data_IF_399071841094
#
_entry.id   IF_399071841094
#
_cell.length_a   1.000
_cell.length_b   1.000
_cell.length_c   1.000
_cell.angle_alpha   90.00
_cell.angle_beta   90.00
_cell.angle_gamma   90.00
#
_symmetry.space_group_name_H-M   'P 1'
#
loop_
_entity.id
_entity.type
_entity.pdbx_description
1 polymer ?
#
# COMPACT_ATOMS: atom_id res chain seq x y z
N UNK A 1 -34.62 -16.18 -5.35
CA UNK A 1 -34.59 -16.95 -4.50
C UNK A 1 -33.57 -16.33 -3.43
N UNK A 2 -33.37 -16.26 -2.70
CA UNK A 2 -32.60 -15.02 -1.50
C UNK A 2 -31.18 -15.94 -0.99
N UNK A 3 -30.22 -16.32 -1.47
CA UNK A 3 -29.16 -16.42 -0.67
C UNK A 3 -29.01 -15.69 0.59
N UNK A 4 -28.99 -16.91 1.92
CA UNK A 4 -28.49 -16.07 3.15
C UNK A 4 -27.55 -17.25 3.49
N UNK A 5 -26.16 -16.69 3.76
CA UNK A 5 -24.90 -16.60 4.35
C UNK A 5 -24.63 -15.36 4.79
N UNK A 6 -25.28 -14.82 6.05
CA UNK A 6 -24.71 -14.08 6.77
C UNK A 6 -23.45 -14.44 7.78
N UNK A 7 -22.08 -14.64 7.15
CA UNK A 7 -20.86 -14.87 7.88
C UNK A 7 -20.93 -13.41 8.96
N UNK A 8 -20.76 -13.44 9.82
CA UNK A 8 -20.41 -12.67 10.96
C UNK A 8 -18.98 -11.95 10.59
N UNK A 9 -18.59 -11.68 9.47
CA UNK A 9 -17.37 -10.61 9.36
C UNK A 9 -18.17 -9.59 10.88
N UNK A 10 -16.97 -9.89 11.88
CA UNK A 10 -16.92 -9.56 12.95
C UNK A 10 -16.47 -7.69 12.75
N UNK A 11 -17.97 -6.83 12.37
CA UNK A 11 -17.84 -5.54 12.23
C UNK A 11 -17.77 -5.13 14.01
N UNK A 12 -16.90 -5.92 14.61
CA UNK A 12 -16.71 -5.00 15.69
C UNK A 12 -16.15 -3.77 15.64
N UNK A 13 -16.62 -2.82 16.17
CA UNK A 13 -16.22 -1.31 16.52
C UNK A 13 -14.35 -1.52 16.37
N UNK A 14 -14.12 -1.45 15.08
CA UNK A 14 -12.31 -1.61 15.11
C UNK A 14 -12.05 -0.08 15.71
N UNK A 15 -11.79 0.04 16.74
CA UNK A 15 -11.21 0.76 17.45
C UNK A 15 -9.88 1.63 16.53
N UNK A 16 -10.81 2.97 15.91
CA UNK A 16 -9.90 3.66 15.47
C UNK A 16 -8.55 3.87 16.00
N UNK A 17 -7.62 2.99 15.54
CA UNK A 17 -5.94 2.99 15.76
C UNK A 17 -5.88 4.07 16.51
N UNK A 18 -6.27 3.86 18.16
CA UNK A 18 -5.93 4.60 19.15
C UNK A 18 -4.33 4.71 19.26
N UNK A 19 -3.80 6.04 18.64
CA UNK A 19 -2.73 5.82 19.01
C UNK A 19 -2.41 6.70 20.33
N UNK A 20 -1.92 5.95 20.78
CA UNK A 20 -1.20 6.33 22.22
C UNK A 20 -0.52 7.33 21.94
N UNK A 21 -0.86 8.50 22.39
CA UNK A 21 0.02 9.44 22.73
C UNK A 21 0.99 9.00 23.58
N UNK A 22 2.38 9.37 23.45
CA UNK A 22 3.29 8.58 24.07
C UNK A 22 3.77 9.46 25.70
N UNK A 23 2.90 8.55 26.70
CA UNK A 23 2.84 8.66 28.08
C UNK A 23 2.60 7.58 28.64
N UNK A 24 1.99 6.22 28.59
CA UNK A 24 1.86 5.09 29.21
C UNK A 24 2.22 3.70 28.74
N UNK A 25 3.37 3.24 29.21
CA UNK A 25 3.39 1.66 29.61
C UNK A 25 4.30 0.98 28.22
N UNK A 26 5.04 1.61 27.56
CA UNK A 26 5.82 1.09 26.71
C UNK A 26 6.77 -0.16 27.69
N UNK A 27 6.48 -1.64 26.86
CA UNK A 27 7.75 -2.79 27.55
C UNK A 27 8.68 -2.25 27.51
N UNK A 28 9.56 -2.33 28.97
CA UNK A 28 11.09 -2.19 29.38
C UNK A 28 11.56 -2.77 27.89
N UNK A 29 13.15 -1.60 27.74
CA UNK A 29 14.01 -2.10 26.97
C UNK A 29 14.41 -3.47 27.13
N UNK A 30 14.27 -4.73 26.16
CA UNK A 30 14.94 -5.95 26.20
C UNK A 30 13.67 -7.13 26.23
N UNK A 31 12.36 -6.70 25.93
CA UNK A 31 11.24 -7.10 25.79
C UNK A 31 10.95 -7.19 23.99
N UNK A 32 11.37 -6.36 23.40
CA UNK A 32 11.67 -6.47 22.08
C UNK A 32 12.35 -7.49 21.41
N UNK A 33 11.91 -8.48 20.44
CA UNK A 33 13.11 -9.26 19.82
C UNK A 33 13.76 -8.95 18.51
N UNK A 34 14.74 -8.96 18.79
CA UNK A 34 16.07 -8.35 17.56
C UNK A 34 15.53 -9.03 16.63
N UNK A 35 15.98 -8.40 15.31
CA UNK A 35 15.71 -8.53 13.97
C UNK A 35 16.59 -9.44 13.76
N UNK A 36 17.49 -9.98 14.07
CA UNK A 36 18.47 -11.16 13.96
C UNK A 36 18.19 -12.43 14.87
N UNK A 37 17.76 -12.45 15.56
CA UNK A 37 17.19 -13.70 16.64
C UNK A 37 16.85 -14.45 15.70
N UNK A 38 17.02 -16.14 16.42
CA UNK A 38 16.36 -17.29 15.68
C UNK A 38 14.97 -17.28 15.52
N UNK A 39 14.65 -17.82 14.63
CA UNK A 39 13.36 -17.52 14.18
C UNK A 39 12.60 -16.45 13.29
N UNK A 40 13.08 -15.57 13.30
CA UNK A 40 12.71 -14.52 13.10
C UNK A 40 12.57 -14.48 11.61
N UNK A 41 13.55 -15.08 10.70
CA UNK A 41 13.49 -15.65 9.48
C UNK A 41 13.91 -17.20 9.21
N UNK A 42 12.97 -17.67 8.78
CA UNK A 42 13.22 -19.09 8.31
C UNK A 42 12.94 -19.47 6.90
N UNK A 43 14.21 -19.30 5.59
CA UNK A 43 13.88 -19.78 4.87
C UNK A 43 13.72 -21.31 4.09
N UNK A 44 12.85 -21.48 3.56
CA UNK A 44 12.65 -22.53 2.62
C UNK A 44 13.71 -22.88 1.83
N UNK A 45 13.86 -24.39 1.94
CA UNK A 45 14.78 -25.05 0.83
C UNK A 45 14.77 -24.56 -0.29
N UNK A 46 13.21 -25.08 -0.98
CA UNK A 46 12.57 -24.34 -2.25
C UNK A 46 12.02 -23.37 -2.29
N UNK A 47 12.23 -22.08 -1.57
CA UNK A 47 11.57 -20.95 -1.60
C UNK A 47 12.28 -20.23 -2.88
N UNK A 48 13.17 -20.40 -3.46
CA UNK A 48 13.92 -19.79 -4.45
C UNK A 48 13.12 -19.75 -5.79
N UNK A 49 12.98 -21.04 -5.91
CA UNK A 49 11.77 -21.80 -7.65
C UNK A 49 10.25 -21.25 -7.30
N UNK A 50 9.96 -21.27 -5.98
CA UNK A 50 8.29 -20.92 -5.81
C UNK A 50 8.66 -19.56 -6.19
N UNK A 51 9.84 -18.73 -5.66
CA UNK A 51 9.60 -17.00 -5.82
C UNK A 51 9.55 -16.81 -7.24
N UNK A 52 10.54 -17.39 -8.09
CA UNK A 52 10.61 -17.27 -9.82
C UNK A 52 9.59 -17.74 -10.48
N UNK A 53 8.78 -18.71 -9.97
CA UNK A 53 7.58 -19.20 -10.78
C UNK A 53 6.38 -18.50 -10.48
N UNK A 54 6.51 -17.47 -9.51
CA UNK A 54 5.63 -16.09 -8.80
C UNK A 54 5.87 -14.63 -10.01
N UNK A 55 6.94 -15.10 -9.88
CA UNK A 55 7.47 -13.80 -10.80
C UNK A 55 7.32 -14.08 -12.30
N UNK A 56 7.58 -15.13 -12.77
CA UNK A 56 7.24 -15.61 -13.79
C UNK A 56 5.37 -15.72 -14.49
N UNK A 57 4.51 -15.87 -13.22
CA UNK A 57 3.23 -15.58 -13.23
C UNK A 57 2.82 -14.60 -13.30
N UNK A 58 3.47 -13.51 -12.81
CA UNK A 58 2.88 -12.16 -12.89
C UNK A 58 3.48 -11.06 -14.11
N UNK A 59 5.12 -11.56 -14.54
CA UNK A 59 4.78 -11.15 -16.30
C UNK A 59 4.18 -11.73 -17.04
N UNK A 60 3.53 -12.40 -16.89
CA UNK A 60 1.91 -13.50 -17.59
C UNK A 60 0.71 -12.28 -17.65
N UNK A 61 0.44 -11.96 -16.22
CA UNK A 61 -0.25 -11.20 -16.31
C UNK A 61 -0.56 -9.47 -16.60
N UNK A 62 0.57 -9.29 -16.81
CA UNK A 62 1.39 -7.56 -17.56
C UNK A 62 0.97 -8.27 -18.58
N UNK A 63 1.72 -8.87 -19.81
CA UNK A 63 1.20 -8.97 -21.20
C UNK A 63 0.33 -9.64 -21.40
N UNK A 64 -1.13 -10.25 -20.55
CA UNK A 64 -2.26 -10.38 -20.40
C UNK A 64 -2.70 -8.86 -20.46
N UNK A 65 -2.79 -8.28 -19.67
CA UNK A 65 -3.16 -6.44 -19.37
C UNK A 65 -2.57 -5.59 -20.75
N UNK A 66 -1.55 -6.29 -21.19
CA UNK A 66 -1.11 -5.17 -22.89
C UNK A 66 -1.62 -5.66 -23.64
N UNK A 67 -1.74 -7.00 -23.92
CA UNK A 67 -2.88 -7.09 -24.91
C UNK A 67 -4.40 -6.74 -24.96
N UNK A 68 -4.74 -6.37 -24.17
CA UNK A 68 -6.21 -5.59 -23.53
C UNK A 68 -6.06 -4.44 -23.79
N UNK A 69 -4.84 -3.86 -23.23
CA UNK A 69 -4.94 -2.28 -23.19
C UNK A 69 -3.94 -1.40 -23.91
N UNK A 70 -3.02 -2.46 -24.74
CA UNK A 70 -1.78 -2.05 -25.90
C UNK A 70 -0.51 -1.09 -24.78
N UNK A 71 -0.91 -1.21 -22.90
CA UNK A 71 0.30 -0.08 -22.29
C UNK A 71 0.54 -1.28 -21.90
N UNK A 72 1.98 -1.71 -21.01
CA UNK A 72 2.72 -2.55 -20.15
C UNK A 72 2.46 -2.11 -18.87
N UNK A 73 1.55 -2.18 -17.89
CA UNK A 73 0.81 -1.82 -16.42
C UNK A 73 2.13 -2.21 -15.35
N UNK A 74 1.70 -2.25 -14.09
CA UNK A 74 2.59 -2.50 -13.14
C UNK A 74 1.86 -4.24 -12.97
N UNK A 75 3.19 -5.24 -12.22
CA UNK A 75 2.29 -6.66 -12.15
C UNK A 75 1.48 -6.76 -11.05
N UNK A 76 1.53 -5.54 -9.92
CA UNK A 76 0.43 -5.49 -8.90
C UNK A 76 -0.16 -3.98 -8.69
N UNK A 77 -0.62 -3.34 -8.04
CA UNK A 77 -0.99 -2.22 -7.84
C UNK A 77 -1.49 -1.22 -9.10
N UNK A 78 -1.99 -1.78 -10.47
CA UNK A 78 -2.25 -1.79 -11.82
C UNK A 78 -2.78 0.20 -11.82
N UNK A 79 -3.66 0.25 -11.61
CA UNK A 79 -4.56 1.19 -11.28
C UNK A 79 -3.65 2.47 -10.58
N UNK A 80 -3.18 3.29 -10.92
CA UNK A 80 -2.92 4.54 -9.81
C UNK A 80 -4.13 5.47 -10.02
N UNK A 81 -4.64 5.65 -8.49
CA UNK A 81 -5.72 6.81 -8.24
C UNK A 81 -5.36 8.02 -8.42
N UNK A 82 -3.82 8.43 -7.20
CA UNK A 82 -3.91 10.03 -7.55
C UNK A 82 -2.13 9.81 -6.59
N UNK A 83 -1.59 10.93 -7.00
CA UNK A 83 -0.19 11.04 -6.71
C UNK A 83 0.34 12.07 -6.15
N UNK A 84 0.79 12.34 -4.67
CA UNK A 84 1.15 13.68 -4.09
C UNK A 84 2.48 14.02 -3.79
N UNK A 85 2.50 14.95 -3.26
CA UNK A 85 3.51 15.47 -2.58
C UNK A 85 3.52 16.18 -0.87
N UNK A 86 4.66 15.62 -0.27
CA UNK A 86 4.09 16.01 1.08
C UNK A 86 5.84 16.24 1.95
N UNK A 87 5.32 16.34 3.00
CA UNK A 87 6.48 16.24 4.20
C UNK A 87 6.17 15.04 4.71
N UNK A 88 7.21 14.23 5.05
CA UNK A 88 7.81 13.32 6.52
C UNK A 88 8.27 13.37 7.29
N UNK A 89 7.39 14.03 8.39
CA UNK A 89 8.21 14.36 9.69
C UNK A 89 8.21 13.73 10.98
N UNK A 90 9.48 13.48 11.20
CA UNK A 90 10.01 12.51 12.96
C UNK A 90 10.18 13.67 13.42
N UNK A 91 9.39 12.92 14.76
CA UNK A 91 9.54 14.04 16.19
C UNK A 91 10.52 13.28 17.01
N UNK A 92 11.25 13.86 17.96
CA UNK A 92 11.69 13.29 19.18
C UNK A 92 10.55 11.88 19.41
N UNK A 93 11.34 11.05 19.66
CA UNK A 93 10.94 9.31 20.14
C UNK A 93 11.59 8.53 21.09
N UNK A 94 11.61 7.78 21.94
CA UNK A 94 11.89 6.78 22.81
C UNK A 94 13.31 6.24 21.83
N UNK A 95 14.33 5.64 22.57
CA UNK A 95 14.91 5.20 22.48
C UNK A 95 14.80 3.71 21.26
N UNK A 96 13.81 2.87 21.89
CA UNK A 96 13.61 1.68 20.89
C UNK A 96 12.66 2.16 19.30
N UNK A 97 12.22 3.12 19.62
CA UNK A 97 11.37 3.65 18.20
C UNK A 97 12.45 4.60 17.41
N UNK A 98 13.23 5.74 18.32
CA UNK A 98 14.45 5.95 17.30
C UNK A 98 15.25 5.21 17.03
N UNK A 99 15.23 4.31 16.01
CA UNK A 99 16.26 3.98 14.63
C UNK A 99 15.90 3.48 13.53
N UNK A 100 17.25 3.50 13.05
CA UNK A 100 17.33 3.72 11.44
C UNK A 100 17.04 5.48 11.07
N UNK A 101 16.36 5.75 10.26
CA UNK A 101 15.80 7.14 9.62
C UNK A 101 15.56 7.64 10.81
N UNK A 102 14.65 6.94 11.81
CA UNK A 102 13.96 7.69 12.85
C UNK A 102 14.69 8.15 14.24
N UNK A 103 15.68 8.09 14.08
CA UNK A 103 16.93 7.85 15.38
C UNK A 103 17.19 9.76 15.64
N UNK A 104 16.52 10.42 14.88
CA UNK A 104 17.00 12.31 14.73
C UNK A 104 15.60 12.73 14.24
N UNK A 105 14.99 13.81 15.39
CA UNK A 105 13.74 14.57 14.94
C UNK A 105 14.22 14.72 13.09
N UNK A 106 13.20 15.28 11.93
CA UNK A 106 13.89 15.56 11.00
C UNK A 106 12.39 15.91 9.99
N UNK A 107 12.83 16.60 9.06
CA UNK A 107 11.39 16.67 7.83
C UNK A 107 12.10 16.33 6.76
N UNK A 108 11.46 14.89 6.09
CA UNK A 108 12.20 14.74 4.59
C UNK A 108 10.87 15.07 3.81
N UNK A 109 11.19 14.92 2.11
CA UNK A 109 10.11 14.90 1.50
C UNK A 109 9.51 13.81 1.05
N UNK A 110 8.60 13.55 0.73
CA UNK A 110 7.60 12.53 0.41
C UNK A 110 6.93 12.59 -0.58
N UNK A 111 6.98 11.42 -1.69
CA UNK A 111 6.00 11.21 -2.80
C UNK A 111 4.92 10.31 -2.43
N UNK A 112 3.51 10.00 -2.39
CA UNK A 112 2.74 9.51 -2.62
C UNK A 112 2.14 8.67 -3.74
N UNK A 113 1.46 7.60 -4.02
CA UNK A 113 0.87 7.28 -4.96
C UNK A 113 -0.29 6.28 -4.29
N UNK A 114 -1.58 6.61 -4.70
CA UNK A 114 -2.74 5.81 -4.05
C UNK A 114 -3.04 4.89 -5.69
N UNK A 115 -3.71 3.38 -5.03
CA UNK A 115 -3.70 2.73 -6.41
C UNK A 115 -4.43 1.66 -5.66
N UNK A 116 -4.72 0.99 -6.36
CA UNK A 116 -5.81 -0.78 -6.49
C UNK A 116 -4.97 -1.58 -7.00
N UNK A 117 -5.34 -2.46 -5.98
CA UNK A 117 -3.97 -3.74 -5.84
C UNK A 117 -3.89 -4.72 -7.49
N UNK A 118 -5.74 -4.65 -7.66
CA UNK A 118 -5.56 -6.37 -8.60
C UNK A 118 -4.40 -6.42 -9.88
N UNK A 119 -3.98 -7.47 -10.30
CA UNK A 119 -3.40 -7.86 -11.03
C UNK A 119 -4.22 -7.92 -12.88
N UNK A 120 -5.29 -7.52 -12.60
CA UNK A 120 -6.29 -7.30 -13.70
C UNK A 120 -6.72 -5.63 -13.35
N UNK A 121 -6.49 -5.14 -14.72
CA UNK A 121 -8.02 -3.94 -14.27
C UNK A 121 -9.18 -4.02 -14.42
N UNK A 122 -10.08 -3.66 -12.95
CA UNK A 122 -11.12 -3.72 -12.96
C UNK A 122 -11.87 -2.04 -12.61
N UNK A 123 -13.25 -2.17 -12.39
CA UNK A 123 -13.95 -0.76 -11.78
C UNK A 123 -13.33 -0.15 -10.83
N UNK A 124 -13.58 0.43 -10.28
CA UNK A 124 -13.27 1.36 -9.09
C UNK A 124 -14.78 1.02 -7.70
N UNK A 125 -16.21 0.57 -8.83
CA UNK A 125 -16.92 0.28 -7.96
C UNK A 125 -16.67 -1.82 -7.36
N UNK A 126 -16.18 -1.78 -8.31
CA UNK A 126 -15.90 -3.13 -7.17
C UNK A 126 -14.87 -3.57 -6.18
N UNK A 127 -15.49 -4.71 -5.21
CA UNK A 127 -14.21 -4.69 -3.76
C UNK A 127 -13.02 -4.79 -4.40
N UNK A 128 -12.30 -4.45 -3.65
CA UNK A 128 -10.54 -4.92 -3.69
C UNK A 128 -9.11 -4.51 -3.08
N UNK A 129 -8.03 -5.30 -2.75
CA UNK A 129 -7.28 -4.14 -2.13
C UNK A 129 -7.44 -3.17 -2.82
N UNK A 130 -6.72 -1.86 -1.55
CA UNK A 130 -6.15 -1.00 -2.23
C UNK A 130 -4.75 -0.24 -1.35
N UNK A 131 -4.02 0.50 -2.00
CA UNK A 131 -2.86 0.32 -1.35
C UNK A 131 -2.29 2.08 -1.78
N UNK A 132 -1.15 2.31 -0.85
CA UNK A 132 -0.23 3.38 -1.32
C UNK A 132 1.24 2.84 -1.19
N UNK A 133 1.48 3.78 -1.98
CA UNK A 133 3.66 3.59 -1.96
C UNK A 133 3.88 4.85 -1.74
N UNK A 134 4.93 4.96 -1.22
CA UNK A 134 5.51 6.12 -0.92
C UNK A 134 6.92 6.04 -1.11
N UNK A 135 8.24 7.10 -1.30
CA UNK A 135 9.75 7.64 -1.51
C UNK A 135 9.67 8.33 -0.56
N UNK A 136 10.52 8.34 0.48
CA UNK A 136 11.35 9.62 0.88
C UNK A 136 12.18 10.00 0.46
N UNK A 137 12.61 11.02 0.31
CA UNK A 137 13.65 11.73 -0.14
C UNK A 137 14.67 12.60 1.20
N UNK A 138 16.18 12.24 0.72
CA UNK A 138 17.15 12.80 1.51
C UNK A 138 17.10 11.52 2.92
N UNK A 139 17.30 10.55 2.87
CA UNK A 139 17.66 9.51 3.61
C UNK A 139 18.81 9.15 3.94
N UNK A 140 19.68 9.55 4.32
CA UNK A 140 20.99 8.82 4.85
C UNK A 140 21.45 8.03 5.37
N UNK A 141 22.59 7.25 5.51
CA UNK A 141 22.73 5.80 5.59
C UNK A 141 23.22 4.59 4.78
N UNK A 142 23.60 3.63 5.19
CA UNK A 142 23.71 2.21 4.49
C UNK A 142 22.66 1.61 3.88
N UNK A 143 22.90 1.64 2.74
CA UNK A 143 21.68 1.10 1.68
C UNK A 143 21.12 -0.66 1.60
N UNK A 144 20.74 -1.30 1.22
CA UNK A 144 20.61 -2.68 1.24
C UNK A 144 21.18 -2.77 0.11
N UNK A 145 21.02 -2.09 -0.91
CA UNK A 145 21.64 -2.47 -2.85
C UNK A 145 22.56 -1.09 -2.55
N UNK A 146 24.19 -1.46 -2.50
CA UNK A 146 24.93 -0.10 -2.91
C UNK A 146 24.90 0.95 -3.69
N UNK A 147 23.22 1.16 -3.91
CA UNK A 147 22.66 2.73 -4.67
C UNK A 147 23.45 3.69 -3.99
N UNK A 148 23.60 4.71 -4.45
CA UNK A 148 23.98 6.02 -3.83
C UNK A 148 22.52 7.18 -3.09
N UNK A 149 21.40 6.22 -3.40
CA UNK A 149 20.53 7.17 -3.51
C UNK A 149 19.85 6.91 -2.24
N UNK A 150 19.25 8.48 -2.15
CA UNK A 150 19.24 9.34 -0.54
C UNK A 150 17.63 9.02 -0.55
N UNK A 151 17.28 7.42 -0.20
CA UNK A 151 15.48 7.62 -0.59
C UNK A 151 15.20 6.62 0.46
N UNK A 152 13.85 6.17 0.80
CA UNK A 152 13.58 5.53 1.63
C UNK A 152 12.61 4.79 1.23
N UNK A 153 11.61 3.59 0.83
CA UNK A 153 10.53 3.42 0.03
C UNK A 153 9.51 2.62 0.78
N UNK A 154 8.43 2.40 1.18
CA UNK A 154 7.23 1.65 1.87
C UNK A 154 6.34 1.42 0.83
N UNK A 155 5.53 0.11 1.11
CA UNK A 155 4.08 -0.11 0.13
C UNK A 155 3.23 -0.89 1.56
N UNK A 156 2.05 0.00 1.32
CA UNK A 156 0.81 -0.59 2.33
C UNK A 156 -0.16 -0.63 1.35
N UNK A 157 -1.10 -1.59 2.25
CA UNK A 157 -2.70 -2.07 1.73
C UNK A 157 -3.32 -1.49 3.09
N UNK A 158 -4.45 -1.50 2.83
CA UNK A 158 -6.04 -1.02 3.16
C UNK A 158 -6.46 -2.14 4.28
N UNK A 159 -5.50 -3.25 4.69
CA UNK A 159 -5.92 -4.64 5.51
C UNK A 159 -4.58 -4.95 5.64
N UNK A 160 -4.67 -5.73 7.63
CA UNK A 160 -3.08 -5.84 8.27
C UNK A 160 -2.50 -6.74 7.71
N UNK A 161 -3.33 -7.86 6.85
CA UNK A 161 -3.17 -9.30 6.65
C UNK A 161 -3.09 -9.13 4.91
N UNK A 162 -2.61 -10.00 4.46
CA UNK A 162 -2.57 -10.54 2.79
C UNK A 162 -3.07 -11.73 2.35
N UNK A 163 -3.67 -11.76 1.76
CA UNK A 163 -4.31 -13.39 0.99
C UNK A 163 -3.22 -13.91 0.48
N UNK A 164 -2.37 -13.41 -0.21
CA UNK A 164 -1.21 -13.78 -0.79
C UNK A 164 0.03 -14.17 0.38
N UNK A 165 -0.01 -15.06 1.39
CA UNK A 165 0.83 -15.11 2.55
C UNK A 165 2.24 -15.27 2.48
N UNK A 166 2.46 -16.49 1.26
CA UNK A 166 3.91 -16.76 1.28
C UNK A 166 4.03 -17.10 0.08
N UNK A 167 5.12 -17.73 -0.86
CA UNK A 167 5.25 -17.84 -2.20
C UNK A 167 4.77 -19.13 -2.61
N UNK A 168 4.07 -19.86 -1.32
CA UNK A 168 3.40 -21.20 -2.53
C UNK A 168 1.74 -20.84 -2.63
N UNK A 169 1.01 -20.01 -1.36
CA UNK A 169 -0.27 -19.41 -1.55
C UNK A 169 0.04 -18.65 -2.74
N UNK A 170 0.98 -17.38 -2.88
CA UNK A 170 0.85 -16.80 -3.91
C UNK A 170 0.87 -17.89 -5.25
N UNK A 171 1.87 -18.90 -5.65
CA UNK A 171 1.90 -19.35 -6.69
C UNK A 171 -0.01 -19.60 -7.14
N UNK A 172 -0.66 -20.55 -5.99
CA UNK A 172 -1.29 -21.29 -6.36
C UNK A 172 -2.85 -20.17 -6.29
N UNK A 173 -2.72 -19.29 -5.58
CA UNK A 173 -3.85 -17.93 -6.57
C UNK A 173 -3.65 -17.74 -7.53
N UNK A 174 -2.50 -17.20 -7.64
CA UNK A 174 -2.17 -16.51 -9.21
C UNK A 174 -2.68 -17.73 -10.34
N UNK A 175 -2.44 -18.45 -10.08
CA UNK A 175 -2.45 -20.30 -10.66
C UNK A 175 -4.00 -20.49 -11.50
N UNK A 176 -4.75 -20.14 -10.21
CA UNK A 176 -5.85 -20.13 -10.41
C UNK A 176 -6.70 -18.90 -11.08
N UNK A 177 -6.15 -17.75 -11.48
CA UNK A 177 -6.54 -16.43 -11.48
C UNK A 177 -5.82 -16.28 -12.99
N UNK A 178 -5.07 -17.13 -13.51
CA UNK A 178 -4.66 -17.04 -14.68
C UNK A 178 -5.67 -17.98 -15.83
N UNK A 179 -5.97 -19.54 -15.09
CA UNK A 179 -6.56 -19.89 -15.86
C UNK A 179 -8.42 -19.66 -15.41
N UNK A 180 -8.23 -18.63 -15.02
CA UNK A 180 -9.99 -18.06 -15.00
C UNK A 180 -9.58 -16.55 -15.11
N UNK A 181 -8.64 -15.81 -15.88
CA UNK A 181 -8.71 -14.74 -16.06
C UNK A 181 -9.77 -13.82 -17.05
N UNK A 182 -10.70 -14.56 -17.53
CA UNK A 182 -11.50 -14.40 -18.06
C UNK A 182 -12.71 -14.68 -17.55
N UNK A 183 -12.61 -15.16 -16.55
CA UNK A 183 -14.31 -16.05 -15.66
C UNK A 183 -13.62 -16.04 -14.34
N UNK A 184 -13.46 -14.56 -13.92
CA UNK A 184 -13.79 -14.28 -12.22
C UNK A 184 -14.66 -14.94 -11.58
N UNK A 185 -15.78 -15.03 -11.80
CA UNK A 185 -16.52 -15.79 -10.88
C UNK A 185 -15.88 -17.32 -10.82
N UNK A 186 -15.97 -17.80 -11.40
CA UNK A 186 -15.25 -18.93 -11.83
C UNK A 186 -14.08 -19.21 -10.77
N UNK A 187 -12.82 -18.31 -10.82
CA UNK A 187 -11.88 -17.68 -9.61
C UNK A 187 -12.32 -17.66 -8.76
N UNK A 188 -13.28 -16.60 -8.35
CA UNK A 188 -13.73 -16.54 -7.21
C UNK A 188 -14.36 -18.07 -5.92
N UNK A 189 -15.20 -18.59 -6.81
CA UNK A 189 -15.61 -19.99 -6.58
C UNK A 189 -14.67 -20.79 -5.81
N UNK A 190 -13.14 -20.92 -7.26
CA UNK A 190 -12.29 -21.60 -6.44
C UNK A 190 -11.46 -21.00 -5.18
N UNK A 191 -11.10 -20.23 -4.87
CA UNK A 191 -10.45 -19.50 -3.45
C UNK A 191 -11.37 -19.82 -2.38
N UNK A 192 -12.90 -19.82 -3.20
CA UNK A 192 -14.08 -20.49 -1.66
C UNK A 192 -13.81 -21.58 -1.25
N UNK A 193 -13.81 -22.37 -1.80
CA UNK A 193 -12.98 -23.50 -1.42
C UNK A 193 -11.71 -24.43 -1.32
N UNK A 194 -11.00 -23.14 -0.82
CA UNK A 194 -9.57 -23.40 -0.32
C UNK A 194 -9.26 -23.43 1.47
N UNK A 195 -8.76 -24.12 1.58
CA UNK A 195 -8.76 -24.69 3.29
C UNK A 195 -8.06 -23.46 3.66
N UNK A 196 -7.77 -22.00 3.78
CA UNK A 196 -7.36 -21.11 3.90
C UNK A 196 -8.79 -19.71 3.50
N UNK A 197 -9.91 -19.99 2.56
CA UNK A 197 -11.08 -20.09 2.32
C UNK A 197 -11.18 -17.94 2.91
N UNK A 198 -10.99 -18.18 4.36
CA UNK A 198 -11.50 -17.03 5.01
C UNK A 198 -10.46 -15.76 4.66
N UNK A 199 -8.98 -16.44 4.06
CA UNK A 199 -7.80 -15.32 4.02
C UNK A 199 -7.95 -15.24 2.34
N UNK A 200 -8.09 -16.37 1.73
CA UNK A 200 -8.06 -16.04 0.29
C UNK A 200 -9.26 -15.21 -0.47
N UNK A 201 -10.22 -15.26 0.21
CA UNK A 201 -11.17 -14.36 -0.73
C UNK A 201 -11.76 -12.95 0.43
N UNK A 202 -11.03 -12.70 1.26
CA UNK A 202 -10.47 -11.12 1.89
C UNK A 202 -10.57 -9.81 0.69
N UNK A 203 -9.95 -10.12 -0.31
CA UNK A 203 -9.54 -9.07 -0.36
C UNK A 203 -10.92 -8.62 -1.71
N UNK A 204 -11.91 -9.89 -1.75
CA UNK A 204 -12.97 -9.31 -2.51
C UNK A 204 -14.27 -8.89 -1.61
N UNK A 205 -13.94 -8.60 -0.38
CA UNK A 205 -14.72 -8.55 0.57
C UNK A 205 -14.67 -7.22 1.12
N UNK A 206 -13.12 -6.73 1.04
CA UNK A 206 -13.27 -5.22 1.63
C UNK A 206 -13.88 -4.16 1.45
N UNK A 207 -13.85 -2.98 2.62
CA UNK A 207 -15.14 -2.40 2.57
C UNK A 207 -14.63 -1.53 1.14
N UNK A 208 -15.38 -0.58 0.67
CA UNK A 208 -15.29 0.16 -0.56
C UNK A 208 -15.39 1.95 -0.11
N UNK A 209 -14.50 1.55 0.62
CA UNK A 209 -14.35 3.60 1.81
C UNK A 209 -13.68 4.17 0.92
N UNK A 210 -13.50 5.08 1.43
CA UNK A 210 -13.14 6.68 0.27
C UNK A 210 -11.55 6.29 0.78
N UNK A 211 -10.64 6.38 -0.20
CA UNK A 211 -9.69 6.20 0.05
C UNK A 211 -8.60 6.99 0.38
N UNK A 212 -8.79 8.18 0.57
CA UNK A 212 -7.78 8.82 1.80
C UNK A 212 -8.07 9.07 3.11
N UNK A 213 -9.32 8.22 3.46
CA UNK A 213 -9.49 7.85 4.29
C UNK A 213 -9.37 6.69 5.11
N UNK A 214 -8.67 5.77 4.55
CA UNK A 214 -8.60 4.23 5.04
C UNK A 214 -7.16 4.13 5.39
N UNK A 215 -7.15 3.34 6.39
CA UNK A 215 -5.83 3.17 7.47
C UNK A 215 -5.05 1.62 6.38
N UNK A 216 -4.35 2.21 6.45
CA UNK A 216 -3.15 0.78 5.36
C UNK A 216 -2.20 0.55 6.48
N UNK A 217 -1.59 -0.70 5.94
CA UNK A 217 -0.87 -1.39 6.56
C UNK A 217 0.63 -1.93 5.67
N UNK A 218 1.37 -1.92 6.06
CA UNK A 218 2.54 -2.85 5.63
C UNK A 218 2.81 -3.99 5.33
N UNK A 219 1.72 -4.88 6.42
CA UNK A 219 1.61 -6.43 6.39
C UNK A 219 2.24 -7.32 6.31
N UNK A 220 3.55 -6.81 5.84
CA UNK A 220 4.67 -8.01 6.07
C UNK A 220 6.42 -6.77 6.77
N UNK A 221 6.57 -7.72 7.85
CA UNK A 221 7.59 -7.37 8.59
C UNK A 221 8.80 -6.50 8.11
N UNK A 222 9.69 -5.77 9.26
CA UNK A 222 10.77 -4.79 8.59
C UNK A 222 12.06 -5.23 9.72
N UNK A 223 13.09 -4.58 9.67
CA UNK A 223 13.99 -4.26 10.48
C UNK A 223 13.57 -3.07 10.93
N UNK A 224 13.62 -3.11 11.83
CA UNK A 224 13.37 -1.06 12.65
C UNK A 224 14.89 -1.11 13.20
N UNK A 225 15.82 -1.03 12.79
CA UNK A 225 17.05 -0.77 13.63
C UNK A 225 17.61 -2.40 14.17
N UNK A 226 17.53 -2.08 15.37
CA UNK A 226 17.93 -3.38 16.48
C UNK A 226 16.94 -4.50 16.21
N UNK A 227 15.62 -3.98 16.35
CA UNK A 227 14.01 -4.82 16.40
C UNK A 227 13.56 -5.14 14.97
N UNK A 228 12.50 -5.55 14.95
CA UNK A 228 11.68 -6.21 13.94
C UNK A 228 9.74 -4.92 14.18
N UNK A 229 9.82 -4.59 13.20
CA UNK A 229 8.54 -3.58 13.17
C UNK A 229 7.49 -4.41 12.06
N UNK A 230 5.86 -4.12 12.27
CA UNK A 230 5.31 -3.82 10.58
C UNK A 230 4.87 -2.23 11.28
N UNK A 231 4.15 -1.93 10.14
CA UNK A 231 4.23 -0.19 9.57
C UNK A 231 2.52 -0.03 9.22
N UNK A 232 2.31 0.89 10.03
CA UNK A 232 1.01 1.54 9.51
C UNK A 232 0.83 2.85 9.03
N UNK A 233 -0.05 3.33 8.70
CA UNK A 233 -1.03 4.49 7.67
C UNK A 233 -2.13 5.24 8.06
N UNK A 234 -2.36 5.96 9.69
CA UNK A 234 -3.87 5.98 9.76
C UNK A 234 -4.21 7.58 9.53
N UNK A 235 -5.37 7.56 8.80
CA UNK A 235 -5.58 9.00 8.60
C UNK A 235 -6.06 9.88 10.02
N UNK A 236 -5.98 11.28 10.03
CA UNK A 236 -5.73 12.15 11.16
C UNK A 236 -6.70 13.43 10.71
N UNK A 237 -6.65 13.80 9.55
CA UNK A 237 -7.22 14.89 9.59
C UNK A 237 -8.79 14.76 9.63
N UNK A 238 -9.61 15.84 9.81
CA UNK A 238 -10.99 16.10 10.79
C UNK A 238 -11.59 16.02 9.37
N UNK A 239 -11.20 16.22 8.36
CA UNK A 239 -11.97 16.17 7.46
C UNK A 239 -12.13 14.83 6.76
N UNK A 240 -10.67 14.31 6.76
CA UNK A 240 -10.48 12.14 6.14
C UNK A 240 -11.67 11.63 7.09
N UNK A 241 -11.48 11.79 8.48
CA UNK A 241 -12.60 11.02 9.67
C UNK A 241 -13.71 11.62 8.77
N UNK A 242 -14.59 12.89 8.44
CA UNK A 242 -15.97 12.35 7.87
C UNK A 242 -16.16 11.59 7.08
N UNK A 243 -15.20 10.95 6.19
CA UNK A 243 -15.64 10.25 5.02
C UNK A 243 -14.84 8.71 5.37
N UNK A 244 -15.26 8.36 6.67
CA UNK A 244 -14.92 7.02 7.26
C UNK A 244 -15.90 6.06 6.81
N UNK A 245 -17.31 6.83 7.06
CA UNK A 245 -18.48 5.93 6.94
C UNK A 245 -18.77 6.14 5.02
N UNK A 246 -17.95 6.77 4.40
CA UNK A 246 -18.46 6.94 2.69
C UNK A 246 -18.04 6.29 1.96
N UNK A 247 -18.72 5.20 1.31
CA UNK A 247 -18.23 4.27 0.86
C UNK A 247 -18.38 4.13 -0.51
N UNK A 248 -17.91 3.88 -1.41
CA UNK A 248 -18.80 3.75 -3.40
C UNK A 248 -19.17 2.87 -3.39
N UNK A 249 -20.53 3.02 -4.11
CA UNK A 249 -21.38 2.54 -4.44
C UNK A 249 -21.57 1.52 -6.17
N UNK A 250 -22.31 0.36 -6.13
CA UNK A 250 -22.39 -0.29 -7.30
C UNK A 250 -22.20 0.70 -8.25
N UNK A 251 -23.30 1.77 -8.34
CA UNK A 251 -23.60 2.01 -9.64
C UNK A 251 -22.69 3.27 -9.61
N UNK A 252 -21.70 4.00 -8.85
CA UNK A 252 -20.28 4.76 -9.11
C UNK A 252 -19.98 4.82 -10.52
N UNK A 253 -19.62 6.09 -10.44
CA UNK A 253 -18.53 5.46 -11.66
C UNK A 253 -17.44 4.79 -11.68
N UNK A 254 -17.07 4.15 -13.06
CA UNK A 254 -15.92 2.90 -13.22
C UNK A 254 -14.63 3.66 -12.57
N UNK A 255 -14.30 4.93 -12.58
CA UNK A 255 -13.20 6.19 -12.34
C UNK A 255 -13.48 6.68 -10.93
N UNK A 256 -14.40 6.44 -10.24
CA UNK A 256 -14.63 7.20 -8.96
C UNK A 256 -13.43 7.87 -8.06
N UNK A 257 -12.77 6.98 -7.89
CA UNK A 257 -11.55 7.38 -6.63
C UNK A 257 -10.84 7.67 -7.35
N UNK A 258 -10.53 7.94 -8.16
CA UNK A 258 -9.64 8.99 -9.15
C UNK A 258 -10.25 10.45 -8.66
N UNK A 259 -11.24 10.66 -8.84
CA UNK A 259 -12.26 11.44 -8.84
C UNK A 259 -12.14 12.39 -7.75
N UNK A 260 -12.42 11.20 -6.57
CA UNK A 260 -12.92 11.68 -5.11
C UNK A 260 -11.15 11.73 -4.34
N UNK A 261 -10.16 10.87 -4.73
CA UNK A 261 -9.23 11.32 -4.59
C UNK A 261 -8.29 12.60 -4.71
N UNK A 262 -8.83 13.41 -6.28
CA UNK A 262 -8.33 14.29 -6.67
C UNK A 262 -9.55 16.01 -5.71
N UNK A 263 -10.21 15.55 -5.91
CA UNK A 263 -11.35 16.24 -5.46
C UNK A 263 -11.36 17.13 -3.92
N UNK A 264 -11.01 15.90 -3.24
CA UNK A 264 -10.24 15.43 -1.50
C UNK A 264 -9.13 16.97 -1.46
N UNK A 265 -8.12 16.21 -2.45
CA UNK A 265 -6.50 16.95 -2.25
C UNK A 265 -6.48 17.91 -2.80
N UNK A 266 -7.58 18.63 -3.70
CA UNK A 266 -7.81 19.86 -4.23
C UNK A 266 -8.46 21.04 -3.18
N UNK A 267 -8.49 20.37 -2.40
CA UNK A 267 -9.64 21.44 -1.34
C UNK A 267 -9.45 21.15 0.51
N UNK A 268 -8.56 20.08 0.26
CA UNK A 268 -8.08 20.03 2.24
C UNK A 268 -6.65 19.48 2.31
N UNK A 269 -6.24 19.98 3.33
CA UNK A 269 -5.09 19.54 3.62
C UNK A 269 -4.97 17.84 4.40
N UNK A 270 -4.11 17.05 4.25
CA UNK A 270 -4.61 15.66 4.02
C UNK A 270 -3.49 14.73 4.87
N UNK A 271 -3.43 14.57 6.09
CA UNK A 271 -2.49 14.20 7.40
C UNK A 271 -2.88 12.70 7.29
N UNK A 272 -1.57 12.19 8.14
CA UNK A 272 -1.75 10.50 8.68
C UNK A 272 -0.79 10.33 9.57
N UNK A 273 -0.96 9.71 10.46
CA UNK A 273 0.27 9.24 11.63
C UNK A 273 0.47 7.95 10.47
N UNK A 274 2.18 7.62 11.17
CA UNK A 274 2.77 6.92 10.60
C UNK A 274 3.84 6.21 11.88
N UNK A 275 3.05 4.84 12.29
CA UNK A 275 3.42 4.30 13.22
C UNK A 275 3.64 2.75 12.87
N UNK A 276 4.74 2.09 14.15
CA UNK A 276 5.35 0.99 13.96
C UNK A 276 4.56 0.26 15.54
N UNK A 277 4.86 -0.96 14.71
CA UNK A 277 3.66 -2.05 15.70
C UNK A 277 5.11 -3.18 16.17
N UNK A 278 6.00 -3.38 17.44
CA UNK A 278 7.25 -4.02 17.67
C UNK A 278 6.67 -5.21 17.83
N UNK A 279 8.21 -6.31 17.31
CA UNK A 279 7.82 -7.79 17.55
C UNK A 279 8.28 -7.81 18.86
N UNK A 280 7.56 -8.59 19.53
CA UNK A 280 7.32 -9.17 21.24
C UNK A 280 7.23 -10.43 20.96
N UNK A 281 6.92 -11.26 19.92
CA UNK A 281 6.36 -12.65 20.19
C UNK A 281 6.42 -13.25 18.73
N UNK A 282 7.26 -14.27 18.86
CA UNK A 282 7.46 -14.97 16.89
C UNK A 282 5.89 -16.27 16.94
N UNK A 283 5.46 -16.54 18.23
CA UNK A 283 4.08 -17.21 17.73
C UNK A 283 2.94 -16.41 17.63
N UNK A 284 2.64 -15.28 18.12
CA UNK A 284 1.58 -14.40 18.09
C UNK A 284 1.59 -13.42 16.96
N UNK A 285 3.00 -12.76 16.31
CA UNK A 285 3.09 -12.35 15.66
C UNK A 285 4.58 -12.57 14.95
N UNK A 286 3.79 -13.73 13.94
CA UNK A 286 4.74 -14.11 13.08
C UNK A 286 5.48 -13.99 11.80
N UNK A 287 6.48 -13.56 11.42
CA UNK A 287 7.04 -12.43 10.01
C UNK A 287 6.64 -13.65 8.40
N UNK A 288 7.51 -14.98 8.99
CA UNK A 288 7.05 -15.68 8.15
C UNK A 288 5.47 -15.75 7.24
N UNK A 289 4.42 -15.40 8.03
CA UNK A 289 3.15 -15.79 7.25
C UNK A 289 2.52 -14.28 8.04
N UNK A 290 2.35 -13.70 6.46
CA UNK A 290 1.77 -12.26 6.36
C UNK A 290 0.09 -12.59 6.29
N UNK A 291 -0.48 -13.90 6.53
CA UNK A 291 -2.20 -14.00 6.48
C UNK A 291 -2.81 -14.02 7.89
N UNK A 292 -1.24 -13.92 9.05
CA UNK A 292 -1.91 -13.95 10.30
C UNK A 292 -1.23 -12.39 10.78
N UNK A 293 -2.37 -11.54 11.30
CA UNK A 293 -2.37 -10.23 11.94
C UNK A 293 -2.20 -10.37 13.44
N UNK A 294 -0.83 -9.36 13.31
CA UNK A 294 -0.36 -8.83 14.29
C UNK A 294 -1.71 -8.24 15.75
N UNK A 295 -2.07 -8.89 16.77
CA UNK A 295 -3.07 -7.96 17.58
C UNK A 295 -2.55 -6.79 18.23
N UNK A 296 -3.20 -5.40 17.03
CA UNK A 296 -3.09 -4.15 17.71
C UNK A 296 -3.67 -4.02 19.40
N UNK A 297 -4.32 -4.48 19.67
CA UNK A 297 -4.61 -4.61 21.29
C UNK A 297 -3.79 -5.08 22.28
N UNK A 298 -3.03 -6.00 21.49
CA UNK A 298 -1.77 -6.76 22.55
C UNK A 298 -0.52 -5.76 22.22
N UNK A 299 -0.22 -5.65 21.39
CA UNK A 299 0.93 -5.32 20.23
C UNK A 299 0.52 -3.99 19.77
N UNK A 300 0.60 -2.38 20.12
CA UNK A 300 0.05 -1.19 20.03
C UNK A 300 1.00 -0.62 19.00
N UNK A 301 0.20 -0.05 17.70
CA UNK A 301 1.06 0.78 16.93
C UNK A 301 1.19 1.71 18.12
N UNK A 302 2.39 2.03 17.22
CA UNK A 302 3.06 3.46 17.99
C UNK A 302 3.32 4.65 17.31
N UNK A 303 3.18 5.58 17.64
CA UNK A 303 3.40 6.80 16.26
C UNK A 303 4.56 7.48 16.34
N UNK A 304 5.29 7.26 15.37
CA UNK A 304 6.90 7.78 15.13
C UNK A 304 7.03 8.53 13.75
N UNK A 305 5.76 8.82 13.37
CA UNK A 305 6.25 10.29 12.23
C UNK A 305 4.42 10.65 11.87
N UNK A 306 4.90 11.84 11.38
CA UNK A 306 3.39 12.27 10.41
C UNK A 306 3.62 12.92 9.29
N UNK A 307 2.78 11.96 8.29
CA UNK A 307 2.35 12.46 6.89
C UNK A 307 2.01 13.45 6.45
N UNK A 308 2.34 15.01 5.61
CA UNK A 308 1.36 16.29 5.65
C UNK A 308 1.31 16.41 4.31
N UNK A 309 0.46 16.44 3.37
CA UNK A 309 0.21 16.96 2.15
C UNK A 309 -0.94 18.21 2.12
N UNK A 310 -0.34 19.47 1.47
CA UNK A 310 -0.68 20.30 1.11
C UNK A 310 -1.82 20.27 0.00
N UNK A 311 -3.00 21.09 -0.01
CA UNK A 311 -4.03 20.99 -1.03
C UNK A 311 -3.03 21.32 -2.45
N UNK A 312 -3.08 20.27 -3.48
CA UNK A 312 -2.95 20.12 -4.44
C UNK A 312 -3.95 18.80 -5.64
N UNK A 313 -3.14 19.11 -7.07
CA UNK A 313 -3.91 18.77 -7.82
C UNK A 313 -3.39 17.21 -7.76
N UNK A 314 -3.87 15.98 -7.40
CA UNK A 314 -3.65 14.58 -7.10
C UNK A 314 -3.24 14.08 -8.90
N UNK A 315 -3.84 14.35 -9.44
CA UNK A 315 -4.10 13.75 -11.49
C UNK A 315 -3.53 14.70 -12.29
N UNK A 316 -2.64 14.96 -12.11
CA UNK A 316 -1.88 16.34 -12.95
C UNK A 316 -1.57 14.82 -14.10
N UNK A 317 -1.79 14.81 -15.58
CA UNK A 317 -1.29 13.77 -16.67
C UNK A 317 -0.02 13.67 -16.41
N UNK A 318 0.86 14.74 -16.66
CA UNK A 318 2.63 14.45 -16.79
C UNK A 318 3.05 13.94 -15.53
N UNK A 319 2.43 14.31 -13.97
CA UNK A 319 3.13 13.38 -13.14
C UNK A 319 2.36 12.18 -12.71
N UNK A 320 1.27 11.87 -13.30
CA UNK A 320 0.92 10.53 -13.56
C UNK A 320 1.39 9.59 -14.38
N UNK A 321 1.88 10.14 -15.55
CA UNK A 321 2.26 9.50 -16.73
C UNK A 321 3.73 9.09 -16.18
N UNK A 322 4.61 9.69 -15.29
CA UNK A 322 5.73 9.80 -14.73
C UNK A 322 6.04 8.83 -13.77
N UNK A 323 4.87 8.79 -12.99
CA UNK A 323 4.42 7.22 -12.16
C UNK A 323 4.22 6.59 -12.49
N UNK A 324 3.91 6.07 -13.41
CA UNK A 324 3.22 4.95 -14.15
C UNK A 324 4.21 4.20 -14.98
N UNK A 325 4.76 4.76 -15.76
CA UNK A 325 6.05 4.73 -16.16
C UNK A 325 7.32 4.62 -15.66
N UNK A 326 7.56 5.55 -15.34
CA UNK A 326 9.23 5.99 -14.93
C UNK A 326 9.70 5.70 -13.47
N UNK A 327 8.71 5.60 -12.59
CA UNK A 327 9.01 5.74 -11.26
C UNK A 327 9.00 4.26 -10.64
N UNK A 328 10.17 3.64 -9.69
CA UNK A 328 9.51 2.73 -8.83
C UNK A 328 9.53 2.87 -7.70
N UNK A 329 8.14 2.24 -6.81
CA UNK A 329 8.48 2.08 -5.39
C UNK A 329 8.86 1.10 -5.34
N UNK A 330 9.56 0.74 -4.36
CA UNK A 330 9.94 -0.73 -3.92
C UNK A 330 10.59 -0.95 -2.32
N UNK A 331 10.02 -1.82 -1.91
CA UNK A 331 10.93 -1.74 -0.35
C UNK A 331 11.66 -2.19 0.20
N UNK A 332 12.53 -2.48 -0.91
CA UNK A 332 14.32 -3.05 -0.83
C UNK A 332 14.95 -1.99 -1.42
N UNK A 333 13.91 -0.38 -2.06
CA UNK A 333 15.09 0.78 -1.93
C UNK A 333 14.81 1.71 -0.85
N UNK A 334 15.74 1.38 0.19
CA UNK A 334 16.03 1.74 1.38
C UNK A 334 17.13 1.62 2.50
N UNK A 335 17.34 1.76 3.46
CA UNK A 335 18.69 1.57 4.82
C UNK A 335 18.39 0.19 5.01
N UNK A 336 19.67 -0.61 5.69
CA UNK A 336 20.29 -2.03 6.20
C UNK A 336 18.85 -1.94 7.17
N UNK A 337 19.12 -0.70 8.06
CA UNK A 337 18.27 -0.51 8.76
C UNK A 337 17.01 -0.70 9.34
N UNK A 338 16.55 -0.29 7.39
CA UNK A 338 15.01 -0.88 7.55
C UNK A 338 14.66 -1.97 6.82
N UNK A 339 15.68 -3.35 6.70
CA UNK A 339 15.53 -4.30 5.57
C UNK A 339 14.06 -4.88 5.50
N UNK A 340 13.57 -5.34 4.34
CA UNK A 340 12.45 -6.16 4.61
C UNK A 340 12.70 -7.63 4.85
N UNK A 341 11.28 -7.81 6.07
CA UNK A 341 11.56 -9.37 6.26
C UNK A 341 10.24 -10.44 6.31
N UNK A 342 11.28 -11.53 5.52
CA UNK A 342 9.98 -12.88 5.99
C UNK A 342 9.97 -12.77 4.20
N UNK A 343 8.64 -14.23 4.09
CA UNK A 343 8.91 -14.33 2.57
C UNK A 343 8.42 -13.78 1.90
N UNK A 344 7.55 -13.31 1.68
CA UNK A 344 6.65 -12.71 0.86
C UNK A 344 7.42 -10.82 0.98
N UNK A 345 8.35 -10.29 1.47
CA UNK A 345 8.62 -9.32 1.31
C UNK A 345 10.48 -10.04 0.17
N UNK A 346 11.06 -11.31 0.93
CA UNK A 346 12.30 -11.86 -0.72
C UNK A 346 11.12 -12.30 -1.76
N UNK A 347 9.95 -12.41 -2.07
CA UNK A 347 9.43 -12.70 -3.22
C UNK A 347 9.41 -11.38 -3.77
N UNK A 348 8.75 -10.55 -3.01
CA UNK A 348 8.61 -8.91 -3.52
C UNK A 348 9.79 -8.85 -4.17
N UNK A 349 11.40 -8.70 -3.43
CA UNK A 349 12.14 -8.53 -3.95
C UNK A 349 12.62 -9.28 -5.42
N UNK A 350 12.19 -9.99 -5.75
CA UNK A 350 12.39 -10.62 -6.91
C UNK A 350 11.48 -10.26 -8.18
N UNK A 351 9.79 -10.20 -7.55
CA UNK A 351 9.02 -9.89 -8.38
C UNK A 351 8.67 -8.22 -8.99
N UNK A 352 9.08 -7.59 -7.79
CA UNK A 352 9.42 -5.94 -8.25
C UNK A 352 10.37 -5.54 -9.23
N UNK A 353 11.40 -6.28 -9.23
CA UNK A 353 12.59 -6.16 -10.42
C UNK A 353 12.06 -6.88 -11.40
N UNK A 354 11.43 -7.99 -11.73
CA UNK A 354 11.29 -8.44 -13.18
C UNK A 354 10.25 -7.92 -13.60
N UNK A 355 8.97 -7.37 -12.27
CA UNK A 355 8.22 -6.92 -13.03
C UNK A 355 8.13 -5.46 -13.81
N UNK A 356 8.94 -4.70 -13.38
CA UNK A 356 9.65 -3.35 -13.76
C UNK A 356 10.54 -3.73 -15.21
N UNK A 357 11.62 -4.32 -15.13
CA UNK A 357 11.85 -4.40 -16.32
C UNK A 357 11.22 -5.11 -17.41
N UNK A 358 10.24 -5.91 -17.24
CA UNK A 358 9.67 -6.04 -18.08
C UNK A 358 8.42 -4.89 -18.78
N UNK A 359 8.06 -3.93 -18.07
CA UNK A 359 6.93 -2.83 -18.14
C UNK A 359 8.16 -2.04 -18.95
N UNK A 360 9.35 -1.67 -18.19
CA UNK A 360 10.15 -0.79 -19.07
C UNK A 360 10.42 -1.23 -20.91
N UNK A 361 11.19 -2.27 -20.65
CA UNK A 361 11.15 -3.19 -22.15
C UNK A 361 10.01 -2.76 -22.94
N UNK A 362 8.89 -3.37 -22.57
CA UNK A 362 7.52 -3.65 -23.81
C UNK A 362 6.97 -1.86 -23.92
N UNK A 363 7.35 -0.91 -23.14
CA UNK A 363 7.14 0.29 -23.41
C UNK A 363 8.31 1.30 -23.79
N UNK A 364 9.34 0.33 -24.17
CA UNK A 364 9.95 1.35 -24.67
C UNK A 364 11.02 1.97 -24.47
N UNK A 365 11.42 2.27 -23.09
CA UNK A 365 12.00 2.77 -22.03
C UNK A 365 13.19 2.04 -22.09
N UNK A 366 14.33 2.83 -22.52
CA UNK A 366 15.95 2.51 -22.13
C UNK A 366 16.20 1.99 -20.94
N UNK A 367 15.66 3.10 -19.96
CA UNK A 367 16.61 3.43 -18.86
C UNK A 367 15.58 3.63 -17.68
N UNK A 368 15.74 3.09 -16.51
CA UNK A 368 15.34 3.57 -15.24
C UNK A 368 15.41 4.64 -14.73
N UNK A 369 14.62 5.28 -14.20
CA UNK A 369 14.93 6.65 -13.46
C UNK A 369 14.85 6.25 -12.15
N UNK A 370 15.21 6.69 -10.99
CA UNK A 370 15.22 6.10 -9.44
C UNK A 370 15.67 7.57 -9.09
N UNK A 371 14.63 9.01 -8.94
CA UNK A 371 15.22 10.49 -8.33
C UNK A 371 15.68 10.20 -6.85
N UNK A 372 16.47 11.02 -7.16
CA UNK A 372 17.35 11.33 -5.67
C UNK A 372 16.52 12.07 -5.08
N UNK A 373 16.01 13.31 -5.61
CA UNK A 373 15.60 14.10 -4.81
C UNK A 373 13.85 14.54 -5.00
N UNK A 374 12.89 15.46 -4.48
CA UNK A 374 12.29 15.68 -5.33
C UNK A 374 12.19 16.79 -6.31
N UNK A 375 13.28 17.47 -6.30
CA UNK A 375 13.45 18.37 -7.36
C UNK A 375 13.94 17.25 -9.03
N UNK A 376 14.04 16.62 -8.67
CA UNK A 376 14.34 15.27 -9.94
C UNK A 376 12.84 14.89 -10.32
N UNK A 377 11.70 15.34 -9.81
CA UNK A 377 10.33 14.80 -9.89
C UNK A 377 9.46 15.85 -10.96
N UNK A 378 8.37 15.49 -11.21
CA UNK A 378 7.86 16.44 -12.21
C UNK A 378 6.96 17.10 -11.37
N UNK A 379 7.44 18.68 -11.09
CA UNK A 379 6.68 19.12 -10.30
C UNK A 379 4.86 19.48 -10.40
N UNK A 380 3.96 19.51 -9.43
CA UNK A 380 2.76 19.24 -9.82
C UNK A 380 2.93 20.72 -9.64
N UNK A 381 2.05 21.73 -10.90
CA UNK A 381 2.26 23.10 -11.15
C UNK A 381 1.23 23.38 -9.91
N UNK A 382 1.85 24.32 -8.93
CA UNK A 382 0.64 24.51 -7.82
C UNK A 382 -0.09 25.27 -8.10
N UNK A 383 -1.26 24.43 -7.79
CA UNK A 383 -3.01 24.32 -8.29
C UNK A 383 -3.36 25.34 -9.14
N UNK A 384 -3.70 26.35 -10.27
CA UNK A 384 -4.10 27.48 -10.64
C UNK A 384 -5.11 27.48 -9.50
N UNK A 385 -6.05 28.75 -8.60
CA UNK A 385 -6.85 28.74 -8.71
C UNK A 385 -8.01 28.66 -9.42
N UNK A 386 -8.30 27.72 -9.65
CA UNK A 386 -9.28 27.07 -10.57
C UNK A 386 -10.83 27.27 -9.92
N UNK A 387 -11.06 27.92 -10.54
CA UNK A 387 -12.17 29.08 -9.99
C UNK A 387 -12.92 27.84 -10.55
N UNK A 388 -13.46 27.01 -10.26
CA UNK A 388 -14.56 25.28 -10.73
C UNK A 388 -15.98 26.65 -11.41
N UNK A 389 -16.13 26.41 -12.76
CA UNK A 389 -17.47 26.83 -12.83
C UNK A 389 -18.03 26.67 -11.77
N UNK A 390 -18.86 27.05 -11.70
CA UNK A 390 -20.30 26.98 -10.78
C UNK A 390 -21.22 25.96 -11.90
N UNK A 391 -21.87 24.75 -11.75
CA UNK A 391 -22.93 23.72 -12.61
C UNK A 391 -23.77 25.37 -12.04
N UNK A 392 -24.85 25.14 -13.58
CA UNK A 392 -25.81 25.94 -13.06
C UNK A 392 -26.47 24.84 -12.68
N UNK A 393 -27.11 25.24 -11.07
CA UNK A 393 -28.74 23.97 -10.44
C UNK A 393 -29.64 24.47 -12.18
N UNK A 394 -29.81 23.46 -12.31
CA UNK A 394 -30.86 22.42 -12.79
C UNK A 394 -32.21 23.65 -12.80
N UNK A 395 -32.24 24.88 -13.88
CA UNK A 395 -33.10 25.53 -13.82
C UNK A 395 -34.81 24.78 -13.82
N UNK A 396 -35.42 24.57 -13.40
CA UNK A 396 -36.97 23.95 -13.33
C UNK A 396 -37.79 24.46 -14.73
N UNK A 397 -37.62 23.59 -15.72
CA UNK A 397 -38.31 23.90 -16.68
C UNK A 397 -39.93 23.74 -16.17
N UNK A 398 -40.80 25.04 -16.11
CA UNK A 398 -42.42 25.25 -15.84
C UNK A 398 -42.73 25.41 -17.10
N UNK A 399 -43.08 24.08 -17.32
CA UNK A 399 -44.36 23.51 -18.26
C UNK A 399 -45.99 24.50 -17.82
N UNK A 400 -46.17 25.43 -19.29
CA UNK A 400 -47.08 26.35 -18.60
C UNK A 400 -47.54 25.60 -19.65
N UNK A 401 -49.34 25.23 -19.64
CA UNK A 401 -50.49 24.72 -19.96
C UNK A 401 -50.55 25.15 -21.71
#
# INVERSE_FOLDING_TARGET
MSCPVQHNIHTGERANGTVKANGAGAPAPGEYIRWNAKGVEVVPENEQEKIKAVSDQFNRFQMMNFNEHHHCLRGTHLKTQGCVMGKFIVPELPPHLAQGMFKRPGSYDVIMRYSSLTPKLVPDNISAPRGIGMKIFGVEGEKIWGEDKKTQDWTFNNYPILELRDPKTTYEIADSLERNWNDLPTFAEEQSKRVDADVATMGGQLPRQHMVAMPEWSQSAYRHGDYVAKYGVFPTGEEQKKLEKDFIKEDDPINVISQEVRNFHMRNKVTYSFCAQLLQSLEEQPVEDIGIEWDEKKYPMEQIATLEFDPQDSWLPEFRTWWDDRITVNSWHGLKEHQPLGSTNRMRRVVYAESRKLRLRVNGYKDYIEPSSLSEVPAPIAAPQIILPHHPTTSTVQTTA
#
